data_IF_176498344391
#
_entry.id   IF_176498344391
#
_cell.length_a   1.000
_cell.length_b   1.000
_cell.length_c   1.000
_cell.angle_alpha   90.00
_cell.angle_beta   90.00
_cell.angle_gamma   90.00
#
_symmetry.space_group_name_H-M   'P 1'
#
loop_
_entity.id
_entity.type
_entity.pdbx_description
1 polymer ?
#
# COMPACT_ATOMS: atom_id res chain seq x y z
N UNK A 1 32.52 32.53 66.12
CA UNK A 1 30.84 32.37 66.31
C UNK A 1 30.14 32.56 64.82
N UNK A 2 31.01 33.52 64.04
CA UNK A 2 30.31 33.88 62.81
C UNK A 2 30.87 32.14 61.63
N UNK A 3 31.88 31.40 61.64
CA UNK A 3 31.96 30.39 61.24
C UNK A 3 30.81 29.13 61.05
N UNK A 4 30.56 29.06 62.24
CA UNK A 4 29.34 28.03 62.25
C UNK A 4 27.87 28.41 61.39
N UNK A 5 27.40 30.46 61.86
CA UNK A 5 26.13 30.24 61.36
C UNK A 5 26.48 30.04 59.63
N UNK A 6 27.87 30.36 58.66
CA UNK A 6 27.47 30.25 57.78
C UNK A 6 28.01 28.65 57.24
N UNK A 7 28.24 27.72 58.02
CA UNK A 7 28.12 26.62 57.31
C UNK A 7 26.63 25.97 57.48
N UNK A 8 25.61 26.67 58.19
CA UNK A 8 23.99 26.44 58.70
C UNK A 8 23.76 26.78 57.37
N UNK A 9 24.07 27.94 56.68
CA UNK A 9 23.21 28.38 56.50
C UNK A 9 23.34 28.30 54.18
N UNK A 10 24.74 27.33 54.24
CA UNK A 10 24.89 26.71 52.90
C UNK A 10 24.27 25.56 52.95
N UNK A 11 24.14 24.81 54.24
CA UNK A 11 23.44 23.49 54.24
C UNK A 11 22.37 23.30 54.01
N UNK A 12 21.36 24.52 54.38
CA UNK A 12 20.16 24.81 54.14
C UNK A 12 20.04 25.02 52.66
N UNK A 13 20.60 26.09 51.96
CA UNK A 13 20.88 26.06 50.52
C UNK A 13 20.65 25.08 49.75
N UNK A 14 21.61 24.34 50.17
CA UNK A 14 21.89 22.58 49.54
C UNK A 14 20.87 21.74 49.27
N UNK A 15 20.41 21.79 50.65
CA UNK A 15 18.99 20.98 50.66
C UNK A 15 17.59 21.23 49.82
N UNK A 16 17.34 22.65 50.43
CA UNK A 16 16.58 23.13 49.26
C UNK A 16 16.98 22.73 47.21
N UNK A 17 17.88 23.08 47.51
CA UNK A 17 18.12 23.09 45.99
C UNK A 17 18.26 21.41 45.24
N UNK A 18 18.40 20.85 45.88
CA UNK A 18 18.51 19.21 45.66
C UNK A 18 16.90 18.72 46.04
N UNK A 19 15.72 19.36 47.07
CA UNK A 19 14.78 19.38 47.19
C UNK A 19 13.97 19.88 46.12
N UNK A 20 14.18 20.53 45.01
CA UNK A 20 13.30 20.88 44.17
C UNK A 20 14.12 20.28 42.96
N UNK A 21 15.23 19.84 42.89
CA UNK A 21 15.80 19.00 41.57
C UNK A 21 14.89 17.47 41.56
N UNK A 22 14.39 17.00 42.79
CA UNK A 22 14.05 15.67 43.47
C UNK A 22 12.36 15.77 42.91
N UNK A 23 11.89 17.35 43.00
CA UNK A 23 10.26 17.51 42.87
C UNK A 23 10.20 17.82 41.04
N UNK A 24 11.19 18.19 40.70
CA UNK A 24 11.45 18.39 39.09
C UNK A 24 11.38 17.53 38.47
N UNK A 25 12.63 16.42 38.67
CA UNK A 25 12.80 14.46 38.27
C UNK A 25 11.00 13.87 38.90
N UNK A 26 10.52 14.03 39.51
CA UNK A 26 9.37 13.55 39.94
C UNK A 26 8.45 14.46 38.83
N UNK A 27 8.22 15.63 38.52
CA UNK A 27 7.19 16.01 37.52
C UNK A 27 7.25 15.54 36.18
N UNK A 28 8.55 15.48 35.69
CA UNK A 28 8.74 15.08 34.71
C UNK A 28 8.33 13.28 34.48
N UNK A 29 8.89 12.45 35.26
CA UNK A 29 7.93 11.37 35.26
C UNK A 29 7.26 11.13 35.23
N UNK A 30 6.09 11.95 35.85
CA UNK A 30 4.57 12.15 35.91
C UNK A 30 3.96 12.39 34.24
N UNK A 31 4.72 13.22 33.77
CA UNK A 31 4.37 13.65 32.29
C UNK A 31 4.97 12.81 31.43
N UNK A 32 5.99 12.00 31.26
CA UNK A 32 6.71 10.94 30.31
C UNK A 32 5.77 9.83 30.43
N UNK A 33 5.05 9.59 31.96
CA UNK A 33 4.20 8.61 31.85
C UNK A 33 2.91 8.64 31.28
N UNK A 34 2.48 9.93 31.47
CA UNK A 34 0.96 10.81 30.79
C UNK A 34 1.13 10.47 29.08
N UNK A 35 2.16 10.95 28.68
CA UNK A 35 2.38 10.97 27.35
C UNK A 35 2.23 9.77 26.60
N UNK A 36 2.69 8.85 27.02
CA UNK A 36 3.01 7.39 27.22
C UNK A 36 1.83 6.41 27.35
N UNK A 37 0.96 6.81 28.53
CA UNK A 37 -0.61 6.43 28.12
C UNK A 37 -1.15 7.32 27.28
N UNK A 38 -1.46 8.87 26.78
CA UNK A 38 -1.63 8.89 25.71
C UNK A 38 -1.69 8.13 24.63
N UNK A 39 -0.46 8.17 23.93
CA UNK A 39 -0.19 7.39 22.79
C UNK A 39 -0.31 5.99 23.07
N UNK A 40 -0.87 5.45 23.80
CA UNK A 40 -1.50 3.94 23.67
C UNK A 40 -2.94 3.85 23.33
N UNK A 41 -3.24 4.78 23.93
CA UNK A 41 -4.53 5.39 24.20
C UNK A 41 -5.49 5.31 22.65
N UNK A 42 -4.55 6.32 21.89
CA UNK A 42 -4.42 6.96 20.89
C UNK A 42 -4.25 5.63 19.81
N UNK A 43 -3.37 4.65 20.03
CA UNK A 43 -3.00 3.59 19.10
C UNK A 43 -4.25 2.14 18.85
N UNK A 44 -5.14 2.33 20.44
CA UNK A 44 -6.18 1.24 20.49
C UNK A 44 -7.22 1.36 19.80
N UNK A 45 -7.32 3.54 20.30
CA UNK A 45 -8.45 3.54 19.42
C UNK A 45 -8.28 3.97 17.15
N UNK A 46 -7.37 4.02 16.79
CA UNK A 46 -6.79 3.76 15.45
C UNK A 46 -6.79 2.86 15.26
N UNK A 47 -6.62 1.75 16.06
CA UNK A 47 -6.63 0.00 15.74
C UNK A 47 -7.99 -0.59 15.92
N UNK A 48 -9.41 0.09 16.94
CA UNK A 48 -10.55 -0.57 17.10
C UNK A 48 -11.26 0.34 15.17
N UNK A 49 -11.10 1.14 14.98
CA UNK A 49 -11.04 1.81 13.95
C UNK A 49 -11.18 1.30 12.19
N UNK A 50 -9.59 0.49 12.28
CA UNK A 50 -9.37 -0.52 11.37
C UNK A 50 -10.14 -1.54 11.48
N UNK A 51 -10.41 -2.10 12.59
CA UNK A 51 -11.10 -3.35 12.97
C UNK A 51 -12.61 -3.55 12.46
N UNK A 52 -13.44 -2.34 12.81
CA UNK A 52 -14.59 -1.70 12.72
C UNK A 52 -14.88 -1.47 10.37
N UNK A 53 -13.50 -1.15 10.70
CA UNK A 53 -13.99 -0.74 8.86
C UNK A 53 -13.57 -1.90 7.73
N UNK A 54 -12.70 -3.11 8.80
CA UNK A 54 -12.49 -4.29 7.82
C UNK A 54 -13.60 -4.80 7.76
N UNK A 55 -14.43 -5.12 9.16
CA UNK A 55 -15.78 -5.64 9.36
C UNK A 55 -16.84 -5.53 8.13
N UNK A 56 -17.09 -4.00 8.27
CA UNK A 56 -17.81 -3.32 7.34
C UNK A 56 -17.14 -3.55 5.67
N UNK A 57 -16.04 -4.05 5.52
CA UNK A 57 -15.36 -4.58 3.97
C UNK A 57 -16.35 -5.94 3.75
N UNK A 58 -15.95 -7.08 5.00
CA UNK A 58 -16.18 -8.20 5.16
C UNK A 58 -18.04 -8.30 4.55
N UNK A 59 -18.57 -7.64 5.10
CA UNK A 59 -19.89 -7.96 4.68
C UNK A 59 -20.20 -7.08 3.75
N UNK A 60 -19.59 -6.28 2.98
CA UNK A 60 -20.30 -6.07 1.96
C UNK A 60 -19.15 -7.52 0.47
N UNK A 61 -18.21 -7.40 0.93
CA UNK A 61 -18.07 -8.69 0.13
C UNK A 61 -18.67 -10.18 -0.05
N UNK A 62 -19.45 -10.22 1.53
CA UNK A 62 -20.28 -11.44 1.77
C UNK A 62 -21.62 -10.96 0.73
N UNK A 63 -22.09 -9.73 1.04
CA UNK A 63 -23.25 -9.39 0.07
C UNK A 63 -23.17 -9.41 -1.21
N UNK A 64 -21.97 -9.10 -1.73
CA UNK A 64 -21.58 -9.33 -3.33
C UNK A 64 -21.45 -11.00 -3.64
N UNK A 65 -20.80 -11.42 -2.88
CA UNK A 65 -21.20 -13.11 -3.01
C UNK A 65 -22.25 -13.56 -3.30
N UNK A 66 -23.36 -13.07 -2.70
CA UNK A 66 -24.65 -13.50 -2.44
C UNK A 66 -25.04 -12.88 -3.67
N UNK A 67 -25.58 -11.71 -3.86
CA UNK A 67 -26.00 -11.36 -4.98
C UNK A 67 -25.09 -11.83 -6.82
N UNK A 68 -23.95 -12.09 -6.35
CA UNK A 68 -23.30 -13.10 -7.62
C UNK A 68 -24.06 -14.32 -7.64
N UNK A 69 -24.33 -15.28 -6.31
CA UNK A 69 -24.81 -16.81 -6.26
C UNK A 69 -26.21 -16.24 -6.42
N UNK A 70 -27.25 -14.99 -6.62
CA UNK A 70 -28.34 -15.34 -7.15
C UNK A 70 -28.53 -15.19 -8.50
N UNK A 71 -27.61 -13.92 -9.45
CA UNK A 71 -27.25 -14.10 -10.15
C UNK A 71 -27.26 -15.38 -11.06
N UNK A 72 -26.06 -16.00 -10.62
CA UNK A 72 -25.61 -17.30 -11.52
C UNK A 72 -27.28 -18.84 -11.22
N UNK A 73 -27.88 -18.12 -9.92
CA UNK A 73 -28.98 -19.33 -10.29
C UNK A 73 -29.65 -18.80 -11.51
N UNK A 74 -30.57 -17.48 -11.45
CA UNK A 74 -31.18 -16.89 -12.43
C UNK A 74 -30.59 -17.06 -13.63
N UNK A 75 -29.96 -17.06 -14.15
CA UNK A 75 -29.36 -17.87 -15.00
C UNK A 75 -28.85 -19.17 -15.52
N UNK A 76 -29.07 -19.87 -14.99
CA UNK A 76 -28.96 -21.67 -15.01
C UNK A 76 -31.15 -21.84 -15.98
N UNK A 77 -31.52 -21.23 -15.29
CA UNK A 77 -32.83 -21.46 -15.85
C UNK A 77 -32.92 -20.70 -17.72
N UNK A 78 -32.22 -19.54 -18.01
CA UNK A 78 -32.18 -19.23 -19.24
C UNK A 78 -31.22 -19.65 -20.30
N UNK A 79 -30.09 -20.50 -20.03
CA UNK A 79 -28.99 -20.81 -20.70
C UNK A 79 -28.83 -22.40 -21.50
N UNK A 80 -29.18 -23.01 -22.23
CA UNK A 80 -29.00 -23.79 -23.15
C UNK A 80 -27.45 -23.18 -23.87
N UNK A 81 -26.24 -23.60 -23.84
CA UNK A 81 -25.21 -23.56 -24.71
C UNK A 81 -24.65 -22.38 -24.71
N UNK A 82 -23.29 -21.63 -24.26
CA UNK A 82 -22.47 -21.22 -24.94
C UNK A 82 -21.54 -21.36 -23.19
N UNK A 83 -20.07 -20.95 -23.87
CA UNK A 83 -18.98 -21.69 -22.92
C UNK A 83 -18.77 -20.63 -22.46
N UNK A 84 -18.63 -19.96 -21.17
CA UNK A 84 -18.45 -18.45 -20.81
C UNK A 84 -17.38 -18.31 -20.00
N UNK A 85 -16.28 -18.38 -20.17
CA UNK A 85 -15.10 -18.21 -19.44
C UNK A 85 -15.31 -17.13 -18.36
N UNK A 86 -14.39 -17.84 -17.08
CA UNK A 86 -14.80 -16.33 -15.80
C UNK A 86 -14.32 -15.35 -15.91
N UNK A 87 -15.18 -14.63 -15.92
CA UNK A 87 -15.08 -13.13 -16.18
C UNK A 87 -13.72 -12.63 -14.27
N UNK A 88 -12.83 -12.29 -14.86
CA UNK A 88 -11.94 -12.19 -13.90
C UNK A 88 -12.65 -11.03 -12.59
N UNK A 89 -12.53 -11.14 -11.38
CA UNK A 89 -13.39 -9.79 -10.44
C UNK A 89 -12.94 -8.39 -11.07
N UNK A 90 -13.64 -7.80 -11.75
CA UNK A 90 -13.03 -6.33 -11.86
C UNK A 90 -12.79 -5.92 -10.73
N UNK A 91 -11.17 -5.69 -10.82
CA UNK A 91 -10.57 -4.32 -10.12
C UNK A 91 -11.22 -3.03 -10.07
N UNK A 92 -12.11 -2.41 -9.39
CA UNK A 92 -12.17 -1.04 -9.86
C UNK A 92 -11.50 -0.09 -8.86
N UNK A 93 -10.58 0.97 -9.72
CA UNK A 93 -9.51 1.94 -8.90
C UNK A 93 -10.94 3.08 -9.07
N UNK A 94 -10.31 3.63 -7.70
CA UNK A 94 -10.23 4.92 -7.32
C UNK A 94 -9.92 6.21 -8.31
N UNK A 95 -10.10 7.33 -8.71
CA UNK A 95 -9.48 8.32 -9.64
C UNK A 95 -8.35 8.74 -8.85
N UNK A 96 -7.57 8.54 -7.67
CA UNK A 96 -6.84 8.84 -6.74
C UNK A 96 -5.98 7.91 -7.04
N UNK A 97 -6.17 6.45 -7.35
CA UNK A 97 -5.67 5.31 -7.35
C UNK A 97 -5.26 5.20 -9.09
N UNK A 98 -6.12 5.67 -9.77
CA UNK A 98 -5.97 5.51 -10.98
C UNK A 98 -4.89 6.48 -11.42
N UNK A 99 -4.85 7.91 -10.90
CA UNK A 99 -3.82 8.92 -11.06
C UNK A 99 -2.20 8.54 -10.86
N UNK A 100 -2.34 7.98 -9.33
CA UNK A 100 -0.86 7.87 -8.77
C UNK A 100 -0.71 6.52 -9.51
N UNK A 101 -1.34 5.16 -10.22
CA UNK A 101 -0.62 4.24 -10.61
C UNK A 101 -0.30 4.85 -11.91
N UNK A 102 -1.41 5.59 -12.35
CA UNK A 102 -0.50 5.90 -14.07
C UNK A 102 0.94 6.24 -13.47
N UNK A 103 1.29 7.55 -12.56
CA UNK A 103 2.44 8.10 -12.46
C UNK A 103 3.48 7.03 -12.17
N UNK A 104 3.22 5.80 -11.62
CA UNK A 104 4.40 4.89 -11.57
C UNK A 104 4.25 4.04 -12.68
N UNK A 105 3.78 3.88 -13.74
CA UNK A 105 3.77 3.39 -14.56
C UNK A 105 4.41 4.50 -15.68
N UNK A 106 4.23 5.48 -15.76
CA UNK A 106 4.95 6.45 -16.37
C UNK A 106 6.50 6.53 -15.49
N UNK A 107 6.81 6.34 -14.58
CA UNK A 107 8.26 6.52 -14.05
C UNK A 107 8.91 5.26 -14.43
N UNK A 108 8.16 3.73 -15.05
CA UNK A 108 8.69 3.06 -15.27
C UNK A 108 8.89 2.68 -16.83
N UNK A 109 8.24 3.66 -17.60
CA UNK A 109 7.89 2.92 -19.09
C UNK A 109 7.41 4.28 -19.83
N UNK A 110 7.75 5.57 -18.90
CA UNK A 110 7.65 7.19 -19.78
C UNK A 110 6.14 7.27 -20.80
N UNK A 111 5.94 7.89 -21.84
CA UNK A 111 5.24 7.55 -22.34
C UNK A 111 4.91 6.92 -23.01
N UNK A 112 5.22 5.34 -23.55
CA UNK A 112 5.11 4.24 -24.05
C UNK A 112 3.85 3.83 -23.77
N UNK A 113 3.22 3.70 -24.23
CA UNK A 113 1.92 2.85 -24.04
C UNK A 113 1.88 1.43 -24.06
N UNK A 114 2.66 0.60 -24.50
CA UNK A 114 2.93 -0.69 -24.41
C UNK A 114 3.65 -1.06 -23.13
N UNK A 115 4.72 -0.59 -22.95
CA UNK A 115 5.76 -0.59 -21.68
C UNK A 115 4.75 -0.10 -20.60
N UNK A 116 3.90 0.92 -20.23
CA UNK A 116 2.75 1.42 -19.51
C UNK A 116 1.75 0.20 -19.44
N UNK A 117 1.06 -0.56 -20.75
CA UNK A 117 0.46 -1.51 -20.65
C UNK A 117 0.91 -2.36 -19.78
N UNK A 118 2.36 -2.75 -19.74
CA UNK A 118 2.68 -4.35 -19.22
C UNK A 118 2.87 -3.99 -17.92
N UNK A 119 3.36 -2.68 -17.25
CA UNK A 119 3.71 -2.51 -15.94
C UNK A 119 2.23 -2.60 -15.38
N UNK A 120 1.49 -1.75 -15.69
CA UNK A 120 -0.19 -1.83 -15.32
C UNK A 120 -0.59 -3.11 -15.21
N UNK A 121 -0.57 -3.97 -16.22
CA UNK A 121 -0.82 -5.60 -16.10
C UNK A 121 -0.55 -6.57 -14.56
N UNK A 122 1.15 -5.86 -14.21
CA UNK A 122 2.00 -6.81 -13.27
C UNK A 122 1.36 -6.09 -12.37
N UNK A 123 1.11 -4.80 -12.15
CA UNK A 123 0.17 -4.39 -10.81
C UNK A 123 -0.67 -5.20 -10.61
N UNK A 124 -1.84 -5.13 -11.34
CA UNK A 124 -2.80 -5.79 -11.75
C UNK A 124 -2.99 -7.54 -11.36
N UNK A 125 -2.02 -8.44 -11.91
CA UNK A 125 -1.69 -9.24 -11.88
C UNK A 125 -1.08 -9.93 -10.53
N UNK A 126 -0.11 -8.78 -9.41
CA UNK A 126 -0.04 -9.29 -8.38
C UNK A 126 -0.76 -8.94 -7.28
N UNK A 127 -1.82 -7.73 -7.90
CA UNK A 127 -3.27 -7.28 -6.70
C UNK A 127 -3.78 -8.64 -6.81
N UNK A 128 -3.93 -9.57 -7.87
CA UNK A 128 -4.84 -10.65 -7.68
C UNK A 128 -4.10 -11.92 -7.30
N UNK A 129 -2.94 -11.77 -7.00
CA UNK A 129 -2.03 -13.02 -6.46
C UNK A 129 -1.99 -13.16 -5.05
N UNK A 130 -1.45 -11.83 -4.74
CA UNK A 130 -1.36 -11.63 -3.00
C UNK A 130 -2.55 -11.31 -3.07
N UNK A 131 -4.06 -10.85 -2.95
CA UNK A 131 -5.09 -10.37 -2.68
C UNK A 131 -4.72 -9.50 -1.68
N UNK A 132 -4.28 -8.32 -2.52
CA UNK A 132 -3.69 -6.45 -1.93
C UNK A 132 -4.71 -5.77 -2.88
N UNK A 133 -5.34 -4.45 -2.93
CA UNK A 133 -5.37 -3.69 -3.47
C UNK A 133 -4.24 -2.73 -4.57
N UNK A 134 -4.36 -3.16 -5.31
CA UNK A 134 -3.48 -2.27 -6.49
C UNK A 134 -2.83 -1.16 -6.23
N UNK A 135 -2.83 -0.29 -5.22
CA UNK A 135 -2.48 0.41 -4.85
C UNK A 135 -1.35 0.57 -3.57
N UNK A 136 -1.66 -0.61 -2.49
CA UNK A 136 -1.14 -1.12 -2.00
C UNK A 136 0.24 -2.25 -2.57
N UNK A 137 0.01 -2.88 -3.84
CA UNK A 137 0.72 -3.57 -4.31
C UNK A 137 1.94 -2.13 -5.30
N UNK A 138 1.18 -0.83 -5.73
CA UNK A 138 2.03 -0.29 -6.82
C UNK A 138 2.85 0.42 -5.58
N UNK A 139 2.58 0.78 -4.48
CA UNK A 139 3.05 1.69 -3.23
C UNK A 139 4.11 1.03 -2.63
N UNK A 140 4.16 -0.88 -2.60
CA UNK A 140 5.18 -1.42 -1.34
C UNK A 140 6.67 -1.47 -1.74
N UNK A 141 7.17 -1.17 -1.08
CA UNK A 141 8.36 -0.60 -0.82
C UNK A 141 9.58 -1.65 -2.09
N UNK A 142 10.30 -0.93 -2.76
CA UNK A 142 11.03 -1.32 -3.80
C UNK A 142 10.22 -1.95 -4.44
N UNK A 143 9.12 -1.97 -5.14
CA UNK A 143 8.74 -2.85 -6.30
C UNK A 143 8.67 -2.52 -7.37
N UNK A 144 8.57 -0.86 -7.49
CA UNK A 144 8.25 0.05 -8.32
C UNK A 144 9.03 1.34 -8.11
N UNK A 145 9.33 1.77 -9.35
CA UNK A 145 10.18 3.47 -8.88
C UNK A 145 8.71 4.30 -8.46
N UNK A 146 9.56 5.38 -7.69
CA UNK A 146 8.74 6.53 -7.29
C UNK A 146 7.56 7.47 -8.37
N UNK A 147 6.27 7.65 -8.19
CA UNK A 147 5.66 8.27 -8.79
C UNK A 147 6.46 9.24 -9.56
N UNK A 148 5.99 9.35 -11.10
CA UNK A 148 6.83 10.54 -11.62
C UNK A 148 5.72 11.71 -11.38
N UNK A 149 6.36 13.26 -11.24
CA UNK A 149 5.86 14.33 -10.81
C UNK A 149 5.77 15.11 -12.75
N UNK A 150 4.61 15.99 -12.63
CA UNK A 150 4.59 16.68 -13.61
C UNK A 150 3.08 16.40 -14.64
N UNK A 151 2.72 16.68 -15.71
CA UNK A 151 2.56 16.51 -16.65
C UNK A 151 1.38 14.87 -16.77
N UNK A 152 0.44 14.38 -16.95
CA UNK A 152 0.17 12.95 -16.89
C UNK A 152 0.34 12.53 -18.97
N UNK A 153 1.05 11.67 -19.20
CA UNK A 153 1.10 11.26 -20.64
C UNK A 153 -0.45 10.97 -20.51
N UNK A 154 -0.95 11.02 -22.03
CA UNK A 154 -2.19 10.64 -22.21
C UNK A 154 -2.55 8.79 -22.24
N UNK A 155 -0.87 8.21 -22.89
CA UNK A 155 -1.04 7.45 -23.56
C UNK A 155 -0.75 6.20 -21.80
N UNK A 156 0.01 6.62 -21.04
CA UNK A 156 0.03 5.89 -19.55
C UNK A 156 -0.96 5.68 -19.24
N UNK A 157 -1.98 7.21 -19.19
CA UNK A 157 -3.47 6.87 -18.23
C UNK A 157 -3.59 6.02 -19.17
N UNK A 158 -4.11 6.54 -20.49
CA UNK A 158 -5.20 5.30 -21.70
C UNK A 158 -4.43 3.69 -21.54
N UNK A 159 -3.26 3.32 -20.68
CA UNK A 159 -2.92 2.34 -20.75
C UNK A 159 -3.39 1.17 -19.21
N UNK A 160 -3.44 2.26 -17.91
CA UNK A 160 -3.90 2.25 -16.58
C UNK A 160 -5.32 2.05 -17.26
N UNK A 161 -5.96 2.80 -17.74
CA UNK A 161 -7.64 2.60 -18.01
C UNK A 161 -7.67 1.23 -18.53
N UNK A 162 -6.92 0.72 -19.67
CA UNK A 162 -6.85 -0.14 -20.62
C UNK A 162 -7.06 -1.90 -19.85
N UNK A 163 -5.97 -1.40 -19.01
CA UNK A 163 -5.57 -2.67 -17.92
C UNK A 163 -6.84 -2.62 -17.10
N UNK A 164 -7.46 -1.69 -15.97
CA UNK A 164 -8.08 -2.24 -15.00
C UNK A 164 -9.81 -1.91 -15.14
N UNK A 165 -10.10 -0.85 -16.40
CA UNK A 165 -11.60 -0.44 -16.66
C UNK A 165 -11.74 -1.97 -17.97
N UNK A 166 -10.94 -1.81 -18.81
CA UNK A 166 -10.63 -2.66 -20.05
C UNK A 166 -10.69 -4.47 -20.32
N UNK A 167 -10.03 -4.40 -19.23
CA UNK A 167 -9.50 -5.89 -19.24
C UNK A 167 -8.09 -6.09 -19.93
N UNK A 168 -7.67 -4.75 -20.74
CA UNK A 168 -6.75 -5.72 -21.88
C UNK A 168 -5.63 -5.73 -20.95
N UNK A 169 -4.81 -6.77 -21.69
CA UNK A 169 -3.45 -7.13 -21.51
C UNK A 169 -2.38 -7.67 -22.20
N UNK A 170 -0.76 -7.09 -22.08
CA UNK A 170 -0.58 -7.14 -22.99
C UNK A 170 0.46 -8.23 -23.11
N UNK A 171 0.33 -9.02 -21.89
CA UNK A 171 0.68 -10.81 -21.97
C UNK A 171 -0.86 -11.62 -21.80
N UNK A 172 -2.04 -11.65 -22.63
CA UNK A 172 -3.19 -12.04 -22.67
C UNK A 172 -3.41 -13.20 -21.85
N UNK A 173 -2.03 -14.49 -22.20
CA UNK A 173 -2.15 -15.95 -21.50
C UNK A 173 -0.98 -15.91 -20.33
N UNK A 174 -1.18 -14.90 -20.11
CA UNK A 174 0.05 -15.20 -18.63
C UNK A 174 -0.04 -14.35 -17.55
N UNK A 175 0.13 -14.40 -16.76
CA UNK A 175 0.42 -13.10 -15.27
C UNK A 175 1.52 -12.95 -15.51
N UNK A 176 1.85 -11.76 -15.44
CA UNK A 176 3.06 -11.20 -15.06
C UNK A 176 3.28 -10.43 -13.41
N UNK A 177 4.23 -11.09 -12.54
CA UNK A 177 4.93 -10.82 -11.60
C UNK A 177 6.34 -10.23 -11.61
N UNK A 178 7.03 -10.24 -12.12
CA UNK A 178 8.12 -9.58 -11.93
C UNK A 178 8.47 -9.10 -13.22
N UNK A 179 9.83 -7.92 -13.53
CA UNK A 179 10.26 -7.06 -14.55
C UNK A 179 11.21 -6.87 -13.91
N UNK A 180 12.32 -6.21 -14.56
CA UNK A 180 14.07 -4.95 -14.29
C UNK A 180 13.92 -4.79 -15.87
N UNK A 181 14.79 -3.60 -15.48
CA UNK A 181 14.69 -2.82 -16.75
C UNK A 181 16.70 -3.20 -16.65
N UNK A 182 16.92 -2.61 -17.87
CA UNK A 182 18.62 -3.13 -18.12
C UNK A 182 18.89 -3.96 -18.46
N UNK A 183 20.64 -4.25 -18.11
CA UNK A 183 21.16 -5.27 -19.38
C UNK A 183 21.76 -6.29 -17.60
N UNK A 184 21.56 -5.90 -16.61
CA UNK A 184 22.32 -6.76 -15.36
C UNK A 184 21.25 -7.55 -15.25
N UNK A 185 20.62 -8.79 -15.45
CA UNK A 185 19.94 -9.92 -14.75
C UNK A 185 19.81 -10.05 -13.70
N UNK A 186 19.05 -9.72 -12.49
CA UNK A 186 18.96 -9.69 -11.64
C UNK A 186 18.59 -10.89 -10.53
N UNK A 187 18.91 -11.13 -9.46
CA UNK A 187 19.69 -12.87 -9.42
C UNK A 187 18.29 -13.87 -9.42
N UNK A 188 17.00 -13.10 -8.77
CA UNK A 188 15.98 -13.56 -8.57
C UNK A 188 15.38 -13.89 -10.27
N UNK A 189 15.62 -13.46 -11.38
CA UNK A 189 14.73 -13.83 -12.49
C UNK A 189 15.64 -15.24 -12.83
N UNK A 190 17.14 -15.68 -12.75
CA UNK A 190 17.50 -17.06 -12.87
C UNK A 190 16.37 -18.10 -12.37
N UNK A 191 15.55 -18.05 -11.84
CA UNK A 191 14.54 -19.16 -11.12
C UNK A 191 13.00 -18.56 -11.58
N UNK A 192 12.87 -17.50 -12.75
CA UNK A 192 11.60 -17.41 -13.16
C UNK A 192 11.39 -17.29 -14.74
N UNK A 193 10.63 -17.63 -14.59
CA UNK A 193 10.44 -17.88 -16.31
C UNK A 193 10.00 -16.85 -16.99
N UNK A 194 10.22 -16.38 -18.13
CA UNK A 194 10.94 -15.16 -19.13
C UNK A 194 9.78 -15.28 -20.07
N UNK A 195 8.81 -14.18 -20.03
CA UNK A 195 7.45 -13.72 -20.86
C UNK A 195 8.08 -13.05 -22.01
N UNK A 196 8.87 -11.86 -21.99
CA UNK A 196 8.23 -10.92 -23.47
C UNK A 196 9.79 -9.27 -22.55
N UNK A 197 9.53 -9.30 -23.54
CA UNK A 197 9.88 -7.56 -22.82
C UNK A 197 9.41 -6.44 -23.85
N UNK A 198 9.16 -5.27 -23.58
CA UNK A 198 8.33 -4.13 -23.80
C UNK A 198 8.92 -2.86 -23.27
N UNK A 199 8.65 -1.37 -23.90
CA UNK A 199 9.03 -0.61 -23.11
C UNK A 199 10.47 -0.17 -22.19
N UNK A 200 11.94 -1.41 -22.51
CA UNK A 200 12.85 -1.36 -22.22
C UNK A 200 12.48 -2.15 -20.64
N UNK A 201 11.94 -2.77 -20.30
CA UNK A 201 11.55 -3.88 -19.28
C UNK A 201 11.31 -5.27 -19.52
N UNK A 202 12.03 -5.76 -19.11
CA UNK A 202 12.29 -7.79 -19.21
C UNK A 202 10.61 -8.33 -18.03
N UNK A 203 9.79 -9.00 -18.81
CA UNK A 203 8.93 -9.51 -17.99
C UNK A 203 8.81 -10.84 -17.85
N UNK A 204 8.91 -11.09 -16.26
CA UNK A 204 8.59 -12.52 -16.07
C UNK A 204 7.49 -12.92 -14.96
N UNK A 205 7.05 -14.38 -14.64
CA UNK A 205 6.00 -15.02 -14.01
C UNK A 205 6.73 -15.23 -12.84
#
# INVERSE_FOLDING_TARGET
>A
MKKRRYKALTNIGIRREIAQAVLLSIIMNFMILAIILLLHIHYEVVRAEEVKNMHVLFQKVEMVDSIQKGLLLQRKDDAADTEVKPAAAKVILTASDEEHITRICMAEAGADYEGCLAVAQCIYDRSILWNKSPIEVATAHHQFAKPRAGEIYPASLKAVEDVFKNGKRMFPETKVTHFFSGDEVPYWAHDKTYVGEVGGNKFYI
#
